data_IF_806219220324
#
_entry.id   IF_806219220324
#
_cell.length_a   1.000
_cell.length_b   1.000
_cell.length_c   1.000
_cell.angle_alpha   90.00
_cell.angle_beta   90.00
_cell.angle_gamma   90.00
#
_symmetry.space_group_name_H-M   'P 1'
#
loop_
_entity.id
_entity.type
_entity.pdbx_description
1 polymer ?
#
# COMPACT_ATOMS: atom_id res chain seq x y z
N UNK A 1 22.14 38.50 -11.29
CA UNK A 1 21.83 37.49 -11.66
C UNK A 1 20.00 37.65 -11.32
N UNK A 2 19.51 37.49 -12.74
CA UNK A 2 17.74 38.39 -13.05
C UNK A 2 17.16 37.32 -12.33
N UNK A 3 16.29 38.36 -11.91
CA UNK A 3 14.61 37.16 -11.07
C UNK A 3 13.49 37.35 -12.10
N UNK A 4 14.12 36.64 -13.51
CA UNK A 4 13.29 36.98 -14.77
C UNK A 4 12.67 35.72 -15.68
N UNK A 5 12.35 34.89 -14.89
CA UNK A 5 12.18 33.56 -15.26
C UNK A 5 10.85 32.98 -15.02
N UNK A 6 10.04 33.50 -14.28
CA UNK A 6 8.69 32.74 -13.18
C UNK A 6 8.20 33.96 -13.91
N UNK A 7 7.06 33.10 -14.86
CA UNK A 7 5.63 34.20 -15.29
C UNK A 7 4.47 33.64 -14.68
N UNK A 8 4.01 34.45 -13.37
CA UNK A 8 3.15 34.38 -13.08
C UNK A 8 2.00 34.61 -13.42
N UNK A 9 1.62 33.68 -14.46
CA UNK A 9 0.02 33.96 -15.19
C UNK A 9 -1.11 32.88 -15.43
N UNK A 10 -1.73 32.95 -14.03
CA UNK A 10 -3.27 32.59 -13.80
C UNK A 10 -3.07 31.13 -13.63
N UNK A 11 -3.33 31.18 -12.32
CA UNK A 11 -3.15 29.80 -11.72
C UNK A 11 -4.61 28.82 -11.74
N UNK A 12 -5.69 29.61 -12.05
CA UNK A 12 -7.01 29.23 -12.95
C UNK A 12 -6.73 28.75 -13.83
N UNK A 13 -5.90 29.51 -14.80
CA UNK A 13 -5.67 28.66 -16.25
C UNK A 13 -5.02 27.63 -16.50
N UNK A 14 -4.52 27.03 -15.15
CA UNK A 14 -3.07 25.86 -15.26
C UNK A 14 -4.05 24.63 -14.80
N UNK A 15 -5.48 24.75 -14.35
CA UNK A 15 -6.76 23.87 -14.11
C UNK A 15 -7.00 23.73 -15.70
N UNK A 16 -7.19 24.56 -15.88
CA UNK A 16 -8.00 24.60 -17.56
C UNK A 16 -7.41 24.29 -18.54
N UNK A 17 -6.36 24.27 -18.59
CA UNK A 17 -5.25 23.93 -19.52
C UNK A 17 -5.04 22.65 -19.43
N UNK A 18 -5.16 21.87 -18.60
CA UNK A 18 -5.27 20.21 -18.22
C UNK A 18 -6.18 19.84 -18.27
N UNK A 19 -7.92 20.64 -18.18
CA UNK A 19 -8.71 19.86 -18.87
C UNK A 19 -9.21 19.85 -20.23
N UNK A 20 -8.54 21.29 -20.86
CA UNK A 20 -8.18 21.25 -22.47
C UNK A 20 -7.48 20.16 -23.01
N UNK A 21 -6.27 19.36 -22.50
CA UNK A 21 -5.37 18.51 -22.97
C UNK A 21 -6.44 17.39 -22.85
N UNK A 22 -7.02 17.08 -21.93
CA UNK A 22 -7.91 16.04 -21.65
C UNK A 22 -9.27 15.66 -23.10
N UNK A 23 -9.57 16.53 -23.72
CA UNK A 23 -10.74 16.84 -24.49
C UNK A 23 -9.67 16.58 -25.83
N UNK A 24 -8.48 16.49 -25.88
CA UNK A 24 -7.97 16.08 -27.40
C UNK A 24 -6.97 15.01 -27.58
N UNK A 25 -7.44 14.09 -26.34
CA UNK A 25 -6.76 12.39 -26.14
C UNK A 25 -5.51 11.92 -26.14
N UNK A 26 -4.78 12.61 -25.23
CA UNK A 26 -3.97 12.75 -24.34
C UNK A 26 -4.57 11.96 -23.28
N UNK A 27 -3.21 11.02 -23.05
CA UNK A 27 -3.44 9.69 -22.11
C UNK A 27 -2.69 10.18 -20.95
N UNK A 28 -3.69 10.68 -19.58
CA UNK A 28 -2.84 10.95 -19.08
C UNK A 28 -2.48 9.57 -17.85
N UNK A 29 -0.88 9.24 -18.12
CA UNK A 29 -0.38 8.41 -17.44
C UNK A 29 -0.64 8.71 -15.97
N UNK A 30 -1.57 8.09 -15.19
CA UNK A 30 -2.62 8.54 -14.19
C UNK A 30 -1.14 7.58 -13.20
N UNK A 31 -0.39 7.70 -12.37
CA UNK A 31 0.22 7.07 -11.45
C UNK A 31 -0.21 6.95 -9.61
N UNK A 32 0.00 6.25 -9.04
CA UNK A 32 -0.10 5.89 -7.86
C UNK A 32 0.70 7.08 -6.93
N UNK A 33 -0.31 7.47 -6.19
CA UNK A 33 0.35 8.33 -5.61
C UNK A 33 0.61 8.25 -3.89
N UNK A 34 0.35 6.82 -3.40
CA UNK A 34 0.72 6.45 -2.02
C UNK A 34 1.73 5.37 -2.38
N UNK A 35 2.67 5.39 -0.76
CA UNK A 35 3.39 3.76 -0.75
C UNK A 35 2.67 2.75 -0.40
N UNK A 36 2.59 1.64 -0.95
CA UNK A 36 1.96 0.91 -0.62
C UNK A 36 2.76 -0.63 -0.02
N UNK A 37 2.43 -1.57 1.06
CA UNK A 37 3.29 -1.98 1.97
C UNK A 37 2.38 -3.50 2.58
N UNK A 38 3.77 -4.67 2.37
CA UNK A 38 2.91 -5.84 3.18
C UNK A 38 3.88 -5.94 4.56
N UNK A 39 2.69 -6.14 5.48
CA UNK A 39 3.19 -6.44 7.22
C UNK A 39 3.35 -8.06 7.10
N UNK A 40 4.76 -8.29 7.85
CA UNK A 40 5.31 -9.53 8.04
C UNK A 40 5.92 -9.44 9.28
N UNK A 41 5.96 -10.54 10.00
CA UNK A 41 6.35 -10.79 11.60
C UNK A 41 7.14 -11.48 11.92
N UNK A 42 8.39 -11.08 12.20
CA UNK A 42 9.96 -11.43 12.40
C UNK A 42 9.18 -12.57 13.19
N UNK A 43 9.11 -14.17 13.38
CA UNK A 43 9.22 -15.07 14.18
C UNK A 43 10.08 -15.40 15.43
N UNK A 44 11.15 -14.65 15.25
CA UNK A 44 12.14 -14.95 16.24
C UNK A 44 11.48 -13.63 17.66
N UNK A 45 11.52 -12.39 17.09
CA UNK A 45 11.63 -11.27 17.97
C UNK A 45 10.25 -10.84 18.25
N UNK A 46 9.47 -11.05 17.31
CA UNK A 46 7.68 -11.02 17.33
C UNK A 46 7.63 -9.57 16.69
N UNK A 47 8.62 -9.16 16.35
CA UNK A 47 8.41 -7.55 15.66
C UNK A 47 7.80 -7.53 14.22
N UNK A 48 7.01 -6.53 14.13
CA UNK A 48 6.18 -6.09 12.74
C UNK A 48 7.83 -5.24 11.69
N UNK A 49 7.37 -6.21 10.59
CA UNK A 49 8.41 -5.52 9.51
C UNK A 49 7.55 -4.82 8.35
N UNK A 50 7.70 -4.15 7.43
CA UNK A 50 6.75 -3.77 6.50
C UNK A 50 7.51 -3.42 5.37
N UNK A 51 7.39 -4.45 4.25
CA UNK A 51 8.11 -4.07 2.85
C UNK A 51 7.55 -4.08 1.93
N UNK A 52 7.88 -2.77 1.22
CA UNK A 52 7.42 -1.88 0.49
C UNK A 52 7.29 -2.76 -0.94
N UNK A 53 5.64 -2.70 -1.38
CA UNK A 53 4.99 -3.37 -2.89
C UNK A 53 5.23 -2.11 -3.75
N UNK A 54 4.65 -1.06 -3.53
CA UNK A 54 4.11 -0.12 -4.51
C UNK A 54 5.17 0.98 -3.78
N UNK A 55 6.04 1.89 -4.81
CA UNK A 55 6.25 3.22 -4.96
C UNK A 55 5.46 4.15 -5.42
N UNK A 56 5.10 5.65 -4.61
CA UNK A 56 4.32 7.00 -5.28
C UNK A 56 5.26 6.54 -6.44
N UNK A 57 4.32 7.05 -7.84
CA UNK A 57 4.90 7.28 -9.27
C UNK A 57 4.98 6.01 -10.05
N UNK A 58 4.65 4.95 -9.60
CA UNK A 58 4.67 3.84 -10.14
C UNK A 58 3.23 3.58 -11.12
N UNK A 59 3.43 4.22 -12.76
CA UNK A 59 2.45 3.73 -13.50
C UNK A 59 1.28 2.33 -13.24
N UNK A 60 0.03 2.53 -13.48
CA UNK A 60 -0.75 1.77 -13.84
C UNK A 60 -1.41 1.21 -15.40
N UNK A 61 -1.81 0.27 -15.71
CA UNK A 61 -1.42 -0.97 -15.10
C UNK A 61 0.29 -1.33 -15.39
N UNK A 62 0.42 -2.23 -14.81
CA UNK A 62 1.95 -2.48 -14.72
C UNK A 62 2.25 -4.23 -15.64
N UNK A 63 3.09 -3.79 -16.44
CA UNK A 63 3.28 -4.37 -17.53
C UNK A 63 3.67 -6.10 -16.97
N UNK A 64 4.42 -6.06 -15.47
CA UNK A 64 4.52 -7.18 -14.78
C UNK A 64 4.78 -7.06 -12.97
N UNK A 65 5.18 -7.93 -12.47
CA UNK A 65 5.09 -7.71 -10.92
C UNK A 65 5.72 -6.36 -10.71
N UNK A 66 5.62 -5.81 -9.43
CA UNK A 66 6.12 -4.39 -8.83
C UNK A 66 6.48 -5.56 -7.82
N UNK A 67 6.13 -6.64 -7.14
CA UNK A 67 7.03 -7.10 -6.13
C UNK A 67 6.62 -8.52 -6.69
N UNK A 68 7.74 -9.50 -5.99
CA UNK A 68 7.51 -10.92 -5.80
C UNK A 68 8.02 -11.13 -4.65
N UNK A 69 7.69 -12.27 -3.95
CA UNK A 69 7.74 -12.92 -2.63
C UNK A 69 7.44 -14.02 -2.16
N UNK A 70 8.31 -14.60 -1.20
CA UNK A 70 8.10 -16.11 -0.79
C UNK A 70 7.19 -15.71 1.02
N UNK A 71 6.20 -16.34 0.63
CA UNK A 71 5.29 -16.28 2.18
C UNK A 71 6.20 -18.09 2.71
N UNK A 72 6.29 -17.85 3.72
CA UNK A 72 6.71 -19.14 4.78
C UNK A 72 5.75 -18.96 5.76
N UNK A 73 4.88 -20.79 6.25
CA UNK A 73 4.88 -20.39 7.74
C UNK A 73 5.13 -20.45 8.79
N UNK A 74 4.45 -19.89 9.45
CA UNK A 74 4.81 -19.26 10.86
C UNK A 74 4.64 -20.01 11.95
N UNK A 75 3.78 -21.11 11.97
CA UNK A 75 3.56 -22.17 13.13
C UNK A 75 3.30 -23.36 12.51
N UNK A 76 3.83 -24.52 13.07
CA UNK A 76 3.48 -25.90 12.37
C UNK A 76 1.65 -25.88 12.27
N UNK A 77 1.54 -27.39 11.04
CA UNK A 77 0.12 -27.39 10.73
C UNK A 77 -0.37 -25.45 9.76
N UNK A 78 -0.01 -24.94 9.93
CA UNK A 78 -0.75 -23.81 9.24
C UNK A 78 -1.02 -23.87 8.02
N UNK A 79 -2.67 -23.45 7.92
CA UNK A 79 -3.22 -23.57 6.90
C UNK A 79 -3.71 -22.13 6.37
N UNK A 80 -3.81 -21.67 6.78
CA UNK A 80 -3.90 -20.08 6.14
C UNK A 80 -2.76 -18.93 6.36
N UNK A 81 -2.45 -18.28 5.37
CA UNK A 81 -1.08 -17.22 5.35
C UNK A 81 -1.88 -15.98 4.47
N UNK A 82 -1.90 -15.59 5.59
CA UNK A 82 -3.05 -13.52 5.11
C UNK A 82 -1.77 -12.76 4.74
N UNK A 83 -1.89 -12.20 3.68
CA UNK A 83 -1.86 -11.17 3.03
C UNK A 83 -2.10 -9.36 3.36
N UNK A 84 -1.64 -8.67 4.24
CA UNK A 84 -1.72 -7.59 5.41
C UNK A 84 -1.71 -6.45 4.48
N UNK A 85 -2.01 -5.65 3.57
CA UNK A 85 -1.74 -4.12 2.93
C UNK A 85 -2.11 -3.24 3.42
N UNK A 86 -0.95 -2.48 3.49
CA UNK A 86 -0.96 -1.32 4.26
C UNK A 86 -0.37 0.02 3.52
N UNK A 87 -1.38 0.90 3.27
CA UNK A 87 -1.14 2.28 2.65
C UNK A 87 -0.57 2.84 3.78
N UNK A 88 1.07 3.48 2.98
CA UNK A 88 2.14 4.02 4.11
C UNK A 88 1.77 5.87 3.77
N UNK A 89 0.86 6.49 5.15
CA UNK A 89 1.41 7.58 4.83
C UNK A 89 2.73 8.51 4.58
N UNK A 90 3.26 9.60 4.09
CA UNK A 90 3.99 10.35 4.03
C UNK A 90 4.14 11.17 5.18
N UNK A 91 3.12 11.06 5.99
CA UNK A 91 2.95 12.12 7.08
C UNK A 91 4.58 12.06 8.22
N UNK A 92 5.65 12.74 7.33
CA UNK A 92 6.27 13.92 8.36
C UNK A 92 6.06 14.01 9.89
N UNK A 93 6.64 12.67 11.35
CA UNK A 93 5.98 12.94 12.30
C UNK A 93 6.95 14.33 13.07
N UNK A 94 6.60 15.25 11.91
CA UNK A 94 6.47 17.00 13.02
C UNK A 94 5.37 16.93 13.92
N UNK A 95 5.86 16.76 15.09
CA UNK A 95 4.91 16.71 15.91
C UNK A 95 3.61 17.59 15.89
N UNK A 96 2.70 16.33 15.76
CA UNK A 96 1.51 16.73 15.50
C UNK A 96 0.81 17.02 16.75
N UNK A 97 0.16 18.41 16.47
CA UNK A 97 -0.35 18.88 17.60
C UNK A 97 -1.59 18.64 16.96
N UNK A 98 -2.90 18.34 17.92
CA UNK A 98 -4.00 17.80 17.25
C UNK A 98 -5.15 18.76 18.40
N UNK A 99 -5.78 19.19 18.18
CA UNK A 99 -7.20 20.32 18.49
C UNK A 99 -7.61 19.43 18.80
N UNK A 100 -8.29 19.43 20.62
CA UNK A 100 -9.24 18.55 21.08
C UNK A 100 -10.18 19.35 22.12
N UNK A 101 -11.13 19.22 21.56
CA UNK A 101 -12.32 20.20 22.15
C UNK A 101 -12.80 19.41 23.44
N UNK A 102 -12.80 19.83 24.70
CA UNK A 102 -13.44 19.39 26.14
C UNK A 102 -14.76 19.56 25.79
N UNK A 103 -15.62 18.34 26.75
CA UNK A 103 -16.77 18.55 26.46
C UNK A 103 -17.97 19.94 26.69
N UNK A 104 -17.14 21.17 27.81
CA UNK A 104 -17.48 22.58 28.09
C UNK A 104 -17.30 23.80 26.56
N UNK A 105 -16.67 23.12 25.55
CA UNK A 105 -16.58 23.57 24.45
C UNK A 105 -15.03 24.49 23.97
N UNK A 106 -14.27 24.20 25.25
CA UNK A 106 -12.62 24.89 25.49
C UNK A 106 -11.43 23.97 24.33
N UNK A 107 -11.11 24.54 23.54
CA UNK A 107 -10.01 23.97 22.56
C UNK A 107 -8.57 23.96 22.79
N UNK A 108 -8.41 22.60 23.09
CA UNK A 108 -6.64 22.19 23.70
C UNK A 108 -5.72 21.55 22.93
N UNK A 109 -4.91 21.95 22.94
CA UNK A 109 -3.83 21.09 21.40
C UNK A 109 -2.78 19.86 22.47
N UNK A 110 -2.93 18.99 22.39
CA UNK A 110 -2.57 17.70 22.55
C UNK A 110 -1.21 17.33 21.52
N UNK A 111 0.21 17.18 22.07
CA UNK A 111 0.87 16.34 21.32
C UNK A 111 0.91 15.38 21.23
N UNK A 112 0.87 14.52 20.11
CA UNK A 112 0.66 12.77 19.66
C UNK A 112 2.12 12.22 19.74
N UNK A 113 1.95 11.55 20.45
CA UNK A 113 2.92 10.77 20.75
C UNK A 113 3.78 9.87 19.47
N UNK A 114 4.84 9.87 19.24
CA UNK A 114 5.85 9.39 18.32
C UNK A 114 5.31 7.73 18.11
N UNK A 115 4.78 7.27 19.00
CA UNK A 115 4.30 5.94 18.36
C UNK A 115 2.80 5.64 18.08
N UNK A 116 2.46 6.36 18.53
CA UNK A 116 0.92 7.13 18.27
C UNK A 116 1.00 7.49 16.49
N UNK A 117 1.53 8.57 16.04
CA UNK A 117 1.87 9.13 14.96
C UNK A 117 2.37 8.03 14.23
N UNK A 118 3.28 7.23 14.38
CA UNK A 118 3.76 6.09 13.71
C UNK A 118 2.20 4.92 13.42
N UNK A 119 1.89 4.69 14.35
CA UNK A 119 0.12 3.96 14.22
C UNK A 119 -0.36 4.62 13.04
N UNK A 120 -0.40 5.43 13.43
CA UNK A 120 -1.89 6.50 12.33
C UNK A 120 -0.86 6.64 11.02
N UNK A 121 0.27 6.33 10.60
CA UNK A 121 0.58 6.68 9.28
C UNK A 121 0.85 5.51 8.55
N UNK A 122 0.10 4.49 9.19
CA UNK A 122 0.26 3.00 8.33
C UNK A 122 -1.37 2.58 8.60
N UNK A 123 -1.79 2.59 7.38
CA UNK A 123 -3.62 2.45 6.92
C UNK A 123 -3.65 0.81 6.81
N UNK A 124 -4.17 -0.16 7.30
CA UNK A 124 -4.53 -1.37 7.38
C UNK A 124 -5.47 -1.66 5.88
N UNK A 125 -5.34 -1.80 4.78
CA UNK A 125 -6.44 -1.49 3.76
C UNK A 125 -7.25 -2.76 3.48
N UNK A 126 -7.11 -3.84 4.15
CA UNK A 126 -7.78 -5.12 3.53
C UNK A 126 -7.97 -5.77 5.20
N UNK A 127 -8.19 -4.80 5.88
CA UNK A 127 -8.81 -5.56 7.63
C UNK A 127 -9.47 -6.25 7.58
N UNK A 128 -10.90 -5.54 7.05
CA UNK A 128 -12.49 -5.97 6.53
C UNK A 128 -12.69 -6.81 5.70
N UNK A 129 -11.80 -7.19 5.25
CA UNK A 129 -11.54 -8.10 3.93
C UNK A 129 -10.61 -8.57 3.75
N UNK A 130 -9.76 -9.68 4.90
CA UNK A 130 -8.39 -10.70 4.64
C UNK A 130 -8.22 -11.37 3.64
N UNK A 131 -7.15 -11.40 2.69
CA UNK A 131 -6.87 -12.23 1.65
C UNK A 131 -6.20 -13.18 2.31
N UNK A 132 -6.17 -14.44 2.61
CA UNK A 132 -5.34 -15.78 2.78
C UNK A 132 -5.21 -16.47 1.75
N UNK A 133 -4.03 -16.84 1.88
CA UNK A 133 -3.23 -18.41 0.77
C UNK A 133 -3.73 -19.66 1.65
N UNK A 134 -4.42 -20.39 0.94
CA UNK A 134 -4.93 -21.48 1.57
C UNK A 134 -4.21 -22.69 1.55
N UNK A 135 -3.47 -23.45 2.24
CA UNK A 135 -2.35 -24.75 2.08
C UNK A 135 -2.73 -25.63 2.73
N UNK A 136 -3.10 -26.58 1.30
CA UNK A 136 -3.42 -28.05 1.31
C UNK A 136 -2.51 -28.74 0.65
N UNK A 137 -1.36 -29.75 1.43
CA UNK A 137 -1.83 -30.22 2.50
C UNK A 137 -1.27 -28.65 3.71
N UNK A 138 -1.39 -28.67 4.82
CA UNK A 138 -0.55 -27.97 6.03
C UNK A 138 0.61 -27.42 5.91
N UNK A 139 1.28 -26.43 5.92
CA UNK A 139 2.25 -26.15 5.85
C UNK A 139 3.43 -26.77 7.03
N UNK A 140 4.32 -26.88 6.87
CA UNK A 140 5.53 -26.94 8.61
C UNK A 140 6.20 -25.09 8.69
N UNK A 141 6.49 -25.38 10.39
CA UNK A 141 7.18 -24.61 10.40
C UNK A 141 8.02 -23.81 9.49
N UNK A 142 8.20 -22.50 9.23
CA UNK A 142 8.75 -22.18 8.41
C UNK A 142 8.87 -22.68 6.83
N UNK A 143 8.48 -23.70 6.11
CA UNK A 143 8.17 -23.70 4.75
C UNK A 143 8.06 -22.89 4.10
N UNK A 144 8.63 -22.26 3.09
CA UNK A 144 8.51 -21.99 1.52
C UNK A 144 7.11 -22.02 1.07
N UNK A 145 6.00 -21.97 1.58
CA UNK A 145 4.58 -22.25 1.22
C UNK A 145 4.22 -21.88 -0.35
N UNK A 146 4.28 -20.06 -0.24
CA UNK A 146 3.75 -19.57 -1.91
C UNK A 146 5.08 -18.78 -2.61
N UNK A 147 4.94 -18.81 -3.60
CA UNK A 147 5.90 -17.62 -4.37
C UNK A 147 4.32 -16.55 -4.79
N UNK A 148 4.34 -15.33 -4.43
CA UNK A 148 3.63 -14.42 -4.27
C UNK A 148 4.26 -13.67 -5.40
N UNK A 149 3.44 -12.77 -6.31
CA UNK A 149 3.54 -11.77 -7.09
C UNK A 149 2.15 -10.73 -7.19
N UNK A 150 2.99 -9.69 -7.09
CA UNK A 150 2.14 -8.26 -6.77
C UNK A 150 1.87 -7.93 -7.95
N UNK A 151 1.01 -7.23 -8.55
CA UNK A 151 0.84 -6.08 -10.08
C UNK A 151 -0.33 -5.27 -10.05
N UNK A 152 -0.25 -4.27 -10.66
CA UNK A 152 -1.31 -3.19 -10.75
C UNK A 152 -2.11 -3.15 -12.12
N UNK A 153 -3.71 -3.52 -11.73
CA UNK A 153 -4.70 -3.93 -13.04
C UNK A 153 -4.66 -2.33 -13.52
N UNK A 154 -5.67 -2.66 -14.67
CA UNK A 154 -6.35 -1.22 -15.46
C UNK A 154 -7.07 -0.46 -14.71
N UNK A 155 -7.63 -1.14 -13.49
CA UNK A 155 -8.47 -0.23 -12.49
C UNK A 155 -7.97 0.13 -11.20
N UNK A 156 -6.87 0.77 -11.01
CA UNK A 156 -5.75 0.71 -9.89
C UNK A 156 -5.90 -0.16 -8.74
N UNK A 157 -6.24 -1.64 -9.30
CA UNK A 157 -6.25 -2.45 -8.35
C UNK A 157 -4.84 -3.02 -7.84
N UNK A 158 -4.67 -3.32 -6.37
CA UNK A 158 -3.28 -4.43 -6.22
C UNK A 158 -3.90 -5.61 -6.27
N UNK A 159 -3.45 -6.65 -7.44
CA UNK A 159 -4.15 -7.76 -7.85
C UNK A 159 -2.52 -8.52 -7.52
N UNK A 160 -3.18 -10.01 -6.64
CA UNK A 160 -2.08 -11.07 -6.14
C UNK A 160 -2.37 -12.25 -7.23
N UNK A 161 -1.41 -12.65 -7.49
CA UNK A 161 -1.31 -13.96 -8.27
C UNK A 161 -0.03 -14.99 -7.23
N UNK A 162 -0.68 -16.38 -6.91
CA UNK A 162 0.14 -16.80 -5.70
C UNK A 162 0.31 -18.40 -6.20
N UNK A 163 1.40 -19.02 -6.69
CA UNK A 163 2.15 -20.07 -6.55
C UNK A 163 2.05 -21.12 -5.36
N UNK A 164 1.33 -22.13 -5.29
CA UNK A 164 1.73 -23.33 -3.97
C UNK A 164 3.04 -23.93 -4.87
N UNK A 165 3.90 -23.42 -3.65
CA UNK A 165 5.19 -24.38 -4.23
C UNK A 165 5.33 -26.02 -4.16
N UNK A 166 4.27 -26.28 -3.15
CA UNK A 166 4.17 -27.68 -2.83
C UNK A 166 3.60 -28.58 -3.43
N UNK A 167 2.57 -28.12 -4.04
CA UNK A 167 1.69 -28.46 -5.19
C UNK A 167 1.72 -28.21 -6.51
N UNK A 168 2.74 -27.06 -6.92
CA UNK A 168 2.87 -26.23 -7.79
C UNK A 168 1.57 -25.81 -8.80
N UNK A 169 0.71 -25.78 -8.29
CA UNK A 169 -0.32 -24.95 -8.26
C UNK A 169 -0.68 -23.21 -7.97
N UNK A 170 -1.06 -22.81 -9.35
CA UNK A 170 -1.87 -21.39 -8.78
C UNK A 170 -2.92 -21.56 -7.93
N UNK A 171 -2.82 -21.14 -6.58
CA UNK A 171 -4.03 -20.77 -5.96
C UNK A 171 -4.48 -19.09 -6.00
N UNK A 172 -3.76 -18.22 -6.87
CA UNK A 172 -4.59 -17.42 -6.73
C UNK A 172 -4.56 -16.92 -8.21
N UNK A 173 -4.73 -16.24 -9.58
CA UNK A 173 -4.68 -15.83 -10.34
C UNK A 173 -5.17 -14.50 -10.63
N UNK A 174 -4.05 -13.15 -10.57
CA UNK A 174 -4.51 -11.91 -10.40
C UNK A 174 -6.00 -11.42 -9.45
N UNK A 175 -5.90 -11.85 -8.79
CA UNK A 175 -6.95 -11.49 -7.40
C UNK A 175 -6.80 -10.53 -7.18
N UNK A 176 -8.08 -9.67 -7.17
CA UNK A 176 -7.86 -8.36 -6.66
C UNK A 176 -8.02 -8.15 -4.93
N UNK A 177 -6.92 -7.53 -4.65
CA UNK A 177 -6.73 -7.41 -3.16
C UNK A 177 -7.41 -5.70 -2.35
N UNK A 178 -6.66 -4.86 -3.03
CA UNK A 178 -7.30 -3.50 -2.83
C UNK A 178 -7.15 -2.46 -3.65
N UNK A 179 -8.14 -1.64 -3.56
CA UNK A 179 -8.02 -0.43 -4.37
C UNK A 179 -7.07 0.18 -4.23
N UNK A 180 -6.21 1.32 -4.80
CA UNK A 180 -4.88 1.94 -4.39
C UNK A 180 -5.89 3.67 -4.60
N UNK A 181 -5.45 4.19 -4.25
CA UNK A 181 -5.93 6.18 -4.17
C UNK A 181 -4.91 6.62 -5.42
#
# INVERSE_FOLDING_TARGET
FGASRVRLENPMQAVALGAATWLGGGELLDHIQHEYAIRWVDPASGREHFQTLVRPGTSYPTEGPVARMVVKANYEGQRQLGLAVFEMSRSRPRQATELVFDPGGGARLRQVEAGEAERRSRFWMNEEAPTFLLADPPAAYGQRRFQVEFAIDERKRLVVSALDLVTNLWVLDRYPVVKLA
#
